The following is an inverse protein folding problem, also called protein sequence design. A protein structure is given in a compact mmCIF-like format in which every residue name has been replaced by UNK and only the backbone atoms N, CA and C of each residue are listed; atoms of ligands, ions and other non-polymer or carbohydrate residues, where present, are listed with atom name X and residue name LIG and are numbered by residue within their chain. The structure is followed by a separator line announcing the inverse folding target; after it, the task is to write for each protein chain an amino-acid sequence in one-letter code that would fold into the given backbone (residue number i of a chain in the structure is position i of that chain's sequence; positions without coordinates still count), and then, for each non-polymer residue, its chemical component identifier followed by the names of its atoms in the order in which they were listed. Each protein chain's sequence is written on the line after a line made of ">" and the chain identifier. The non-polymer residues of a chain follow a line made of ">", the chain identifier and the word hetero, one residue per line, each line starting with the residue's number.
data_IF_169378832262
#
_entry.id   IF_169378832262
#
_cell.length_a   1.000
_cell.length_b   1.000
_cell.length_c   1.000
_cell.angle_alpha   90.00
_cell.angle_beta   90.00
_cell.angle_gamma   90.00
#
_symmetry.space_group_name_H-M   'P 1'
#
loop_
_entity.id
_entity.type
_entity.pdbx_description
1 polymer ?
#
# COMPACT_ATOMS: atom_id res chain seq x y z
N UNK A 1 -0.91 8.42 -47.62
CA UNK A 1 0.96 7.74 -47.25
C UNK A 1 0.57 9.20 -46.27
N UNK A 2 0.40 8.87 -44.70
CA UNK A 2 1.16 8.60 -43.44
C UNK A 2 2.04 9.91 -43.13
N UNK A 3 1.88 10.22 -41.62
CA UNK A 3 2.22 9.28 -40.68
C UNK A 3 1.33 9.39 -39.60
N UNK A 4 0.99 8.51 -39.00
CA UNK A 4 0.52 8.12 -37.58
C UNK A 4 1.76 8.08 -36.64
N UNK A 5 1.85 9.14 -35.80
CA UNK A 5 2.90 9.26 -34.92
C UNK A 5 3.00 9.53 -33.98
N UNK A 6 2.67 8.32 -32.96
CA UNK A 6 2.66 8.25 -31.48
C UNK A 6 2.97 9.61 -30.95
N UNK A 7 1.63 9.95 -30.02
CA UNK A 7 1.30 10.97 -29.04
C UNK A 7 2.28 10.23 -27.73
N UNK A 8 2.75 9.46 -27.68
CA UNK A 8 3.68 8.79 -26.82
C UNK A 8 5.01 9.01 -26.94
N UNK A 9 5.47 9.66 -27.75
CA UNK A 9 6.71 10.11 -27.55
C UNK A 9 7.01 11.00 -26.08
N UNK A 10 8.16 10.61 -25.41
CA UNK A 10 8.07 11.96 -24.25
C UNK A 10 9.45 12.96 -24.60
N UNK A 11 9.62 12.57 -25.78
CA UNK A 11 10.80 13.89 -26.44
C UNK A 11 9.78 14.49 -26.95
N UNK A 12 8.62 14.49 -27.49
CA UNK A 12 7.50 15.58 -28.23
C UNK A 12 7.44 16.63 -27.07
N UNK A 13 7.09 16.08 -25.88
CA UNK A 13 6.52 17.15 -25.18
C UNK A 13 7.29 18.04 -24.42
N UNK A 14 8.89 17.57 -24.82
CA UNK A 14 10.11 18.58 -24.80
C UNK A 14 10.35 19.47 -25.98
N UNK A 15 10.01 19.46 -27.37
CA UNK A 15 9.99 19.96 -28.42
C UNK A 15 9.00 21.02 -27.87
N UNK A 16 7.29 20.63 -28.08
CA UNK A 16 6.39 21.07 -27.97
C UNK A 16 5.97 22.55 -26.87
N UNK A 17 7.05 21.80 -25.40
CA UNK A 17 7.04 23.35 -24.68
C UNK A 17 8.55 24.05 -25.00
N UNK A 18 9.65 24.03 -25.72
CA UNK A 18 10.33 24.72 -26.37
C UNK A 18 9.91 25.78 -27.37
N UNK A 19 8.50 25.08 -27.76
CA UNK A 19 7.79 26.36 -28.90
C UNK A 19 6.92 27.42 -27.91
N UNK A 20 6.97 27.29 -26.57
CA UNK A 20 5.95 28.05 -25.64
C UNK A 20 4.63 28.15 -25.85
N UNK A 21 4.00 26.80 -26.31
CA UNK A 21 2.75 26.71 -26.40
C UNK A 21 2.07 26.24 -24.56
N UNK A 22 3.04 25.41 -23.66
CA UNK A 22 3.13 24.77 -22.53
C UNK A 22 3.90 25.45 -21.69
N UNK A 23 3.41 25.66 -20.97
CA UNK A 23 4.34 26.42 -19.38
C UNK A 23 5.23 25.12 -19.33
N UNK A 24 6.73 26.07 -19.32
CA UNK A 24 7.90 25.22 -18.44
C UNK A 24 7.78 24.04 -17.45
N UNK A 25 6.94 24.95 -16.70
CA UNK A 25 6.29 24.21 -15.21
C UNK A 25 5.25 22.51 -15.43
N UNK A 26 4.87 22.51 -16.36
CA UNK A 26 4.17 21.28 -17.10
C UNK A 26 5.20 20.29 -17.51
N UNK A 27 6.21 20.49 -17.91
CA UNK A 27 7.03 19.36 -18.36
C UNK A 27 7.87 18.93 -17.37
N UNK A 28 8.38 19.47 -16.45
CA UNK A 28 9.11 19.55 -15.00
C UNK A 28 7.95 18.83 -14.37
N UNK A 29 6.81 18.86 -13.78
CA UNK A 29 5.83 18.15 -13.38
C UNK A 29 5.66 16.47 -14.31
N UNK A 30 5.67 16.78 -15.41
CA UNK A 30 5.21 15.71 -16.40
C UNK A 30 6.39 14.63 -16.24
N UNK A 31 7.43 14.78 -15.89
CA UNK A 31 8.55 13.87 -15.45
C UNK A 31 9.25 13.43 -13.79
N UNK A 32 8.76 14.62 -13.27
CA UNK A 32 9.03 14.08 -12.05
C UNK A 32 7.93 12.47 -11.48
N UNK A 33 6.81 12.42 -12.10
CA UNK A 33 6.07 11.52 -11.44
C UNK A 33 6.40 9.83 -12.15
N UNK A 34 6.90 9.75 -13.37
CA UNK A 34 7.51 8.68 -13.72
C UNK A 34 8.73 8.57 -13.12
N UNK A 35 9.35 9.59 -12.41
CA UNK A 35 10.81 9.46 -12.07
C UNK A 35 10.89 8.84 -10.58
N UNK A 36 9.53 9.19 -9.61
CA UNK A 36 8.90 9.58 -8.51
C UNK A 36 8.48 7.49 -8.51
N UNK A 37 7.68 7.03 -9.54
CA UNK A 37 7.59 5.84 -9.89
C UNK A 37 8.73 4.70 -9.82
N UNK A 38 9.52 5.05 -10.95
CA UNK A 38 10.65 4.26 -11.22
C UNK A 38 11.70 3.98 -9.76
N UNK A 39 11.56 5.37 -8.94
CA UNK A 39 12.51 5.22 -7.96
C UNK A 39 11.76 4.46 -6.44
N UNK A 40 10.50 4.31 -6.54
CA UNK A 40 9.81 3.22 -5.90
C UNK A 40 10.22 1.83 -6.28
N UNK A 41 10.30 1.79 -7.76
CA UNK A 41 10.28 0.25 -8.01
C UNK A 41 11.48 -0.69 -7.96
N UNK A 42 12.44 0.90 -8.18
CA UNK A 42 13.78 0.27 -8.06
C UNK A 42 14.37 0.10 -6.98
N UNK A 43 13.54 0.54 -5.58
CA UNK A 43 13.87 0.41 -4.13
C UNK A 43 15.22 0.42 -3.86
N UNK A 44 16.08 1.62 -4.08
CA UNK A 44 17.49 1.44 -3.81
C UNK A 44 17.45 1.85 -2.02
N UNK A 45 16.30 2.43 -1.67
CA UNK A 45 16.13 3.02 0.13
C UNK A 45 15.07 2.46 0.69
N UNK A 46 14.88 3.01 1.56
CA UNK A 46 13.73 2.35 2.52
C UNK A 46 12.45 3.12 1.60
N UNK A 47 10.91 3.27 1.64
CA UNK A 47 9.88 3.62 0.31
C UNK A 47 9.42 5.13 1.36
N UNK A 48 9.90 5.24 2.26
CA UNK A 48 9.82 7.06 3.09
C UNK A 48 10.60 7.84 2.43
N UNK A 49 12.26 7.72 2.41
CA UNK A 49 13.35 7.97 1.94
C UNK A 49 13.45 8.37 0.75
N UNK A 50 12.54 7.47 -0.11
CA UNK A 50 12.67 7.70 -1.58
C UNK A 50 11.71 8.78 -1.88
N UNK A 51 10.37 8.56 -0.89
CA UNK A 51 9.46 9.48 -1.19
C UNK A 51 9.70 11.40 -0.86
N UNK A 52 10.90 11.45 0.59
CA UNK A 52 11.20 12.41 0.69
C UNK A 52 11.72 13.00 -0.34
N UNK A 53 12.63 12.45 -0.69
CA UNK A 53 14.28 12.42 -1.76
C UNK A 53 12.76 13.57 -3.22
N UNK A 54 12.27 12.40 -3.11
CA UNK A 54 11.35 12.73 -4.33
C UNK A 54 10.07 14.77 -4.08
N UNK A 55 9.82 14.66 -2.81
CA UNK A 55 9.01 15.75 -2.40
C UNK A 55 10.04 17.08 -2.31
N UNK A 56 11.27 16.98 -2.03
CA UNK A 56 12.85 17.59 -2.01
C UNK A 56 12.59 18.11 -3.52
N UNK A 57 12.90 17.13 -4.11
CA UNK A 57 13.26 17.25 -5.66
C UNK A 57 11.90 17.92 -6.68
N UNK A 58 10.70 18.14 -6.16
CA UNK A 58 9.50 18.41 -6.70
C UNK A 58 9.82 20.38 -6.32
N UNK A 59 10.07 20.70 -5.11
CA UNK A 59 10.09 21.78 -4.42
C UNK A 59 11.48 22.76 -5.49
N UNK A 60 12.25 22.02 -5.86
CA UNK A 60 13.47 22.13 -6.28
C UNK A 60 13.00 22.80 -8.04
N UNK A 61 12.53 21.40 -8.44
CA UNK A 61 11.66 21.61 -9.67
C UNK A 61 10.57 22.78 -10.10
N UNK A 62 9.29 22.66 -8.78
CA UNK A 62 8.53 23.73 -8.74
C UNK A 62 8.94 25.35 -8.56
N UNK A 63 9.88 25.42 -7.73
CA UNK A 63 10.41 26.80 -7.18
C UNK A 63 11.48 27.50 -8.47
N UNK A 64 11.87 26.66 -8.98
CA UNK A 64 12.81 27.66 -9.94
C UNK A 64 12.17 27.84 -11.66
N UNK A 65 11.22 26.66 -11.95
CA UNK A 65 10.77 26.54 -13.26
C UNK A 65 9.04 27.30 -13.05
N UNK A 66 8.34 28.21 -12.32
CA UNK A 66 7.62 28.86 -11.67
C UNK A 66 7.36 30.11 -11.79
N UNK A 67 8.33 30.96 -11.99
CA UNK A 67 8.85 32.63 -11.51
C UNK A 67 8.42 33.09 -10.42
N UNK A 68 8.03 32.04 -8.84
CA UNK A 68 7.73 32.05 -8.05
C UNK A 68 6.11 32.07 -7.55
N UNK A 69 5.56 31.62 -8.84
CA UNK A 69 3.98 31.48 -9.00
C UNK A 69 3.32 30.30 -7.81
N UNK A 70 4.02 29.70 -7.79
CA UNK A 70 3.75 28.20 -7.12
C UNK A 70 4.56 28.71 -5.84
N UNK A 71 4.54 28.72 -4.69
CA UNK A 71 4.67 29.28 -3.41
C UNK A 71 5.27 27.39 -2.81
N UNK A 72 6.47 27.32 -2.42
CA UNK A 72 6.95 26.39 -1.76
C UNK A 72 5.72 25.51 -0.20
N UNK A 73 5.10 26.09 0.28
CA UNK A 73 4.27 25.87 0.89
C UNK A 73 2.63 25.52 -0.03
N UNK A 74 2.64 25.05 -1.17
CA UNK A 74 1.59 24.46 -1.86
C UNK A 74 2.22 22.83 -2.08
N UNK A 75 3.42 22.80 -1.86
CA UNK A 75 3.99 21.30 -2.14
C UNK A 75 3.90 20.41 -0.55
N UNK A 76 3.92 20.93 0.24
CA UNK A 76 3.86 20.71 1.77
C UNK A 76 2.55 20.75 1.83
N UNK A 77 1.65 21.63 1.29
CA UNK A 77 -0.02 21.29 1.57
C UNK A 77 -1.19 20.38 2.14
N UNK A 78 -0.36 18.81 1.54
CA UNK A 78 -0.42 17.52 1.58
C UNK A 78 -0.21 17.07 2.94
N UNK A 79 0.41 17.80 3.62
CA UNK A 79 0.80 16.89 5.35
C UNK A 79 0.08 17.83 6.04
N UNK A 80 -0.50 18.77 5.81
CA UNK A 80 -1.86 19.66 6.54
C UNK A 80 -2.99 19.04 6.46
N UNK A 81 -3.25 17.74 5.22
CA UNK A 81 -4.41 17.58 5.07
C UNK A 81 -5.09 16.66 6.15
N UNK A 82 -6.41 17.53 6.76
CA UNK A 82 -7.19 16.09 7.77
C UNK A 82 -7.30 14.47 6.97
N UNK A 83 -7.28 14.39 5.85
CA UNK A 83 -7.39 12.80 5.51
C UNK A 83 -5.87 12.19 5.50
N UNK A 84 -5.22 12.65 5.12
CA UNK A 84 -3.49 12.33 5.65
C UNK A 84 -3.40 11.91 7.01
N UNK A 85 -3.86 13.00 8.35
CA UNK A 85 -3.83 12.87 9.69
C UNK A 85 -4.95 11.82 9.71
N UNK A 86 -6.04 11.51 9.33
CA UNK A 86 -6.41 10.25 9.56
C UNK A 86 -6.12 8.70 9.42
N UNK A 87 -5.77 9.13 8.37
CA UNK A 87 -4.64 7.33 7.65
C UNK A 87 -3.69 7.52 8.45
N UNK A 88 -2.79 8.47 9.23
CA UNK A 88 -1.28 8.14 9.95
C UNK A 88 -2.44 7.96 11.49
N UNK A 89 -3.41 8.51 11.89
CA UNK A 89 -4.14 8.01 13.22
C UNK A 89 -4.28 6.52 12.85
N UNK A 90 -4.91 6.32 12.31
CA UNK A 90 -5.28 4.30 11.73
C UNK A 90 -4.43 4.00 11.54
N UNK A 91 -3.30 3.98 11.23
CA UNK A 91 -2.05 3.25 11.02
C UNK A 91 -1.43 3.42 12.26
N UNK A 92 -1.07 4.37 13.07
CA UNK A 92 -0.25 4.50 14.61
C UNK A 92 -1.32 3.28 15.50
N UNK A 93 -3.14 3.44 15.16
CA UNK A 93 -3.65 2.80 16.25
C UNK A 93 -3.57 1.31 15.53
N UNK A 94 -3.17 0.80 13.95
CA UNK A 94 -3.05 -0.57 13.81
C UNK A 94 -2.03 -1.00 14.54
N UNK A 95 -0.99 -0.35 14.61
CA UNK A 95 0.43 -1.09 14.83
C UNK A 95 0.34 -1.36 16.48
N UNK A 96 -0.15 -0.40 17.24
CA UNK A 96 -0.69 -0.47 18.40
C UNK A 96 -1.66 -2.37 18.43
N UNK A 97 -2.30 -2.50 17.73
CA UNK A 97 -3.20 -3.11 17.92
C UNK A 97 -2.45 -4.40 17.56
N UNK A 98 -1.31 -4.30 16.75
CA UNK A 98 0.15 -5.74 16.39
C UNK A 98 0.91 -5.90 17.32
N UNK A 99 1.26 -5.12 17.98
CA UNK A 99 2.36 -4.78 19.45
C UNK A 99 1.53 -5.09 20.79
N UNK A 100 0.36 -4.97 20.69
CA UNK A 100 -0.54 -5.33 21.96
C UNK A 100 -1.03 -6.63 21.99
N UNK A 101 -0.79 -7.07 21.01
CA UNK A 101 -1.19 -8.81 20.44
C UNK A 101 -2.37 -8.86 20.31
N UNK A 102 -3.67 -7.59 20.70
CA UNK A 102 -4.74 -7.81 20.61
C UNK A 102 -5.31 -8.78 19.45
N UNK A 103 -4.65 -9.05 18.24
CA UNK A 103 -5.18 -9.51 17.26
C UNK A 103 -5.03 -11.05 17.50
N UNK A 104 -3.84 -11.17 18.21
CA UNK A 104 -3.39 -12.64 18.60
C UNK A 104 -4.71 -13.25 19.36
N UNK A 105 -4.84 -12.43 20.34
CA UNK A 105 -6.44 -12.85 21.47
C UNK A 105 -7.07 -13.24 20.91
N UNK A 106 -8.17 -12.30 20.15
CA UNK A 106 -9.14 -12.52 19.19
C UNK A 106 -8.66 -13.33 18.35
N UNK A 107 -7.74 -13.78 17.27
CA UNK A 107 -7.29 -15.17 16.87
C UNK A 107 -7.45 -16.29 17.50
N UNK A 108 -6.73 -16.61 18.37
CA UNK A 108 -6.76 -18.00 19.45
C UNK A 108 -8.28 -18.16 20.04
N UNK A 109 -9.10 -17.26 20.15
CA UNK A 109 -10.67 -16.96 20.50
C UNK A 109 -11.34 -17.83 19.54
N UNK A 110 -11.10 -17.72 18.06
CA UNK A 110 -11.69 -18.25 17.02
C UNK A 110 -11.20 -19.09 17.03
N UNK A 111 -9.79 -19.65 17.22
CA UNK A 111 -9.19 -20.78 16.53
C UNK A 111 -9.88 -22.01 18.00
N UNK A 112 -10.14 -21.44 19.26
CA UNK A 112 -10.75 -22.28 20.09
C UNK A 112 -11.70 -22.43 19.79
N UNK A 113 -13.31 -21.71 19.04
CA UNK A 113 -14.17 -22.13 18.86
C UNK A 113 -14.66 -22.96 17.66
N UNK A 114 -13.72 -22.64 16.75
CA UNK A 114 -14.39 -23.16 15.48
C UNK A 114 -13.32 -23.81 14.20
N UNK A 115 -11.87 -24.05 14.94
CA UNK A 115 -10.54 -24.20 14.37
C UNK A 115 -10.37 -25.73 14.60
N UNK A 116 -11.34 -26.69 14.54
CA UNK A 116 -11.19 -27.94 15.06
C UNK A 116 -11.17 -28.59 13.39
N UNK A 117 -11.21 -28.49 12.39
CA UNK A 117 -11.52 -28.67 11.07
C UNK A 117 -10.42 -27.72 10.15
N UNK A 118 -9.42 -27.76 8.91
CA UNK A 118 -8.94 -27.28 8.28
C UNK A 118 -10.15 -26.37 7.57
N UNK A 119 -10.77 -26.47 7.08
CA UNK A 119 -11.88 -25.58 6.81
C UNK A 119 -12.21 -24.78 7.90
N UNK A 120 -12.56 -25.16 8.86
CA UNK A 120 -12.80 -24.09 9.96
C UNK A 120 -11.85 -23.26 10.66
N UNK A 121 -10.65 -23.32 10.07
CA UNK A 121 -9.56 -22.58 9.99
C UNK A 121 -9.21 -21.61 9.25
N UNK A 122 -9.36 -22.02 8.18
CA UNK A 122 -9.92 -21.30 7.06
C UNK A 122 -10.84 -19.85 7.24
N UNK A 123 -11.94 -20.61 7.84
CA UNK A 123 -13.34 -19.55 8.40
C UNK A 123 -12.64 -18.43 9.65
N UNK A 124 -12.03 -19.10 10.18
CA UNK A 124 -11.00 -18.13 11.70
C UNK A 124 -10.29 -17.17 10.46
N UNK A 125 -9.66 -17.35 9.68
CA UNK A 125 -9.07 -16.28 8.84
C UNK A 125 -9.52 -15.37 8.22
N UNK A 126 -11.15 -15.85 7.85
CA UNK A 126 -12.02 -14.81 7.58
C UNK A 126 -12.51 -13.81 8.47
N UNK A 127 -13.17 -14.67 9.43
CA UNK A 127 -13.77 -13.45 10.52
C UNK A 127 -12.41 -12.94 11.23
N UNK A 128 -11.27 -13.24 11.26
CA UNK A 128 -10.21 -12.22 11.74
C UNK A 128 -10.11 -11.46 10.97
N UNK A 129 -9.80 -11.88 9.82
CA UNK A 129 -9.53 -10.49 9.12
C UNK A 129 -10.71 -9.61 8.77
N UNK A 130 -12.05 -10.15 8.66
CA UNK A 130 -13.13 -9.22 8.69
C UNK A 130 -13.15 -8.48 9.84
N UNK A 131 -12.64 -8.48 11.08
CA UNK A 131 -12.96 -7.76 12.58
C UNK A 131 -11.53 -6.70 12.29
N UNK A 132 -10.65 -7.08 11.60
CA UNK A 132 -9.19 -6.48 11.75
C UNK A 132 -8.99 -5.00 10.38
N UNK A 133 -10.00 -5.81 9.44
CA UNK A 133 -10.00 -4.85 8.26
C UNK A 133 -10.62 -3.12 8.14
N UNK A 134 -11.56 -3.20 8.98
CA UNK A 134 -12.22 -1.46 9.77
C UNK A 134 -10.55 -0.72 10.66
N UNK A 135 -10.32 -1.40 11.31
CA UNK A 135 -9.45 -0.55 12.28
C UNK A 135 -8.16 -0.94 11.90
N UNK A 136 -7.33 -1.82 10.62
CA UNK A 136 -6.23 -1.64 10.60
C UNK A 136 -6.17 -1.01 8.81
N UNK A 137 -5.65 -0.11 8.39
CA UNK A 137 -5.53 0.47 7.04
C UNK A 137 -4.35 -0.56 6.38
N UNK A 138 -3.86 -1.44 6.63
CA UNK A 138 -2.65 -1.93 6.19
C UNK A 138 -3.19 -3.70 5.82
N UNK A 139 -2.97 -4.05 4.53
CA UNK A 139 -3.72 -5.20 4.14
C UNK A 139 -2.16 -6.31 4.63
N UNK A 140 -0.74 -5.52 4.95
CA UNK A 140 0.82 -5.85 4.91
C UNK A 140 1.05 -6.21 6.54
N UNK A 141 0.15 -5.70 6.93
CA UNK A 141 -0.10 -5.15 8.96
C UNK A 141 -1.02 -6.27 9.69
N UNK A 142 -2.20 -6.61 8.84
CA UNK A 142 -3.06 -7.51 8.68
C UNK A 142 -2.49 -9.56 8.45
N UNK A 143 -2.01 -9.25 6.94
CA UNK A 143 -1.56 -10.49 6.72
C UNK A 143 -0.55 -11.02 7.62
N UNK A 144 0.46 -9.99 7.18
CA UNK A 144 1.83 -10.46 7.56
C UNK A 144 2.33 -10.24 9.20
N UNK A 145 1.66 -9.34 9.92
CA UNK A 145 1.94 -9.47 11.19
C UNK A 145 1.07 -9.91 12.34
N UNK A 146 -0.51 -10.61 11.62
CA UNK A 146 -1.42 -10.96 12.81
C UNK A 146 -1.74 -12.16 11.99
N UNK A 147 -2.26 -12.53 11.23
CA UNK A 147 -2.93 -13.54 10.51
C UNK A 147 -1.66 -14.47 10.13
N UNK A 148 -0.47 -14.32 9.36
CA UNK A 148 0.63 -15.17 8.94
C UNK A 148 1.44 -16.17 10.17
N UNK A 149 1.61 -15.56 11.52
CA UNK A 149 2.82 -15.93 12.33
C UNK A 149 1.60 -16.64 13.43
N UNK A 150 0.20 -16.81 13.65
CA UNK A 150 -0.64 -17.82 14.51
C UNK A 150 -1.14 -18.76 13.04
N UNK A 151 -0.86 -18.65 11.66
CA UNK A 151 -1.80 -19.99 10.69
C UNK A 151 -0.73 -20.74 10.48
N UNK A 152 0.90 -19.87 10.46
CA UNK A 152 2.05 -20.13 10.50
C UNK A 152 2.37 -21.54 11.36
N UNK A 153 2.29 -21.52 12.63
CA UNK A 153 2.39 -22.28 13.65
C UNK A 153 1.32 -23.24 13.95
N UNK A 154 0.02 -23.15 13.70
CA UNK A 154 -1.08 -23.97 12.68
C UNK A 154 -0.80 -24.71 12.34
N UNK A 155 -0.22 -24.02 10.83
CA UNK A 155 0.51 -25.05 9.81
C UNK A 155 1.19 -26.13 10.44
N UNK A 156 2.41 -25.58 10.85
CA UNK A 156 3.30 -26.39 11.46
C UNK A 156 2.89 -27.40 12.58
N UNK A 157 2.46 -27.41 13.32
CA UNK A 157 1.51 -27.96 14.24
C UNK A 157 0.86 -29.55 14.09
N UNK A 158 0.40 -29.00 12.41
CA UNK A 158 -0.14 -29.81 11.71
C UNK A 158 0.66 -30.49 10.32
N UNK A 159 2.03 -30.55 10.90
CA UNK A 159 3.06 -31.26 10.16
C UNK A 159 3.02 -30.58 8.76
N UNK A 160 2.74 -29.56 8.64
CA UNK A 160 2.85 -28.57 7.05
C UNK A 160 4.07 -28.06 7.51
N UNK A 161 5.09 -28.13 6.60
CA UNK A 161 6.43 -26.77 6.77
C UNK A 161 6.73 -26.72 5.32
N UNK A 162 7.04 -25.42 4.95
CA UNK A 162 7.74 -25.22 4.01
C UNK A 162 8.35 -25.87 3.29
N UNK A 163 9.25 -26.39 4.12
CA UNK A 163 11.08 -27.37 3.00
C UNK A 163 10.33 -29.06 3.03
N UNK A 164 9.64 -29.50 4.06
CA UNK A 164 9.44 -30.99 4.29
C UNK A 164 7.75 -31.31 3.57
N UNK A 165 6.68 -29.91 3.13
CA UNK A 165 5.60 -30.82 3.12
C UNK A 165 4.79 -29.34 3.00
N UNK A 166 4.87 -28.93 1.49
CA UNK A 166 4.13 -27.34 1.43
C UNK A 166 3.14 -27.42 0.99
N UNK A 167 2.99 -28.19 -0.01
CA UNK A 167 1.74 -28.49 -0.35
C UNK A 167 -0.11 -29.06 0.33
N UNK A 168 0.79 -29.38 1.86
CA UNK A 168 -0.45 -30.05 3.19
C UNK A 168 -1.08 -28.46 3.12
N UNK A 169 -1.82 -28.60 4.27
CA UNK A 169 -2.80 -27.81 5.19
C UNK A 169 -2.14 -26.26 4.88
N UNK A 170 -0.83 -26.29 5.41
CA UNK A 170 -0.19 -24.51 5.56
C UNK A 170 -0.26 -24.29 3.86
N UNK A 171 -0.38 -24.88 2.56
CA UNK A 171 -0.24 -24.04 1.62
C UNK A 171 -1.75 -23.45 1.11
N UNK A 172 -2.79 -24.14 1.59
CA UNK A 172 -4.38 -23.81 1.65
C UNK A 172 -4.51 -22.71 2.80
N UNK A 173 -3.91 -22.89 3.83
CA UNK A 173 -4.35 -21.48 4.89
C UNK A 173 -3.38 -20.49 4.15
N UNK A 174 -2.34 -20.80 3.82
CA UNK A 174 -1.79 -19.60 2.95
C UNK A 174 -2.47 -18.64 1.74
N UNK A 175 -2.75 -19.58 1.30
CA UNK A 175 -3.44 -19.27 0.07
C UNK A 175 -5.19 -18.09 0.48
N UNK A 176 -5.65 -18.73 1.78
CA UNK A 176 -6.78 -18.14 2.60
C UNK A 176 -6.34 -17.01 3.13
N UNK A 177 -5.54 -16.67 3.36
CA UNK A 177 -4.90 -15.46 3.91
C UNK A 177 -4.57 -14.51 2.86
N UNK A 178 -4.27 -14.52 1.77
CA UNK A 178 -4.29 -13.63 0.77
C UNK A 178 -5.48 -13.46 0.24
N UNK A 179 -5.76 -14.46 -0.18
CA UNK A 179 -7.26 -14.13 -0.65
C UNK A 179 -8.16 -13.39 0.00
N UNK A 180 -8.33 -13.78 1.30
CA UNK A 180 -9.23 -12.89 2.12
C UNK A 180 -8.79 -11.36 2.49
N UNK A 181 -7.55 -11.35 2.79
CA UNK A 181 -6.94 -10.10 2.74
C UNK A 181 -7.34 -9.04 1.70
N UNK A 182 -7.01 -9.65 0.66
CA UNK A 182 -7.45 -8.52 -0.42
C UNK A 182 -8.83 -8.69 -0.81
N UNK A 183 -9.96 -9.61 -0.22
CA UNK A 183 -11.28 -9.48 -0.35
C UNK A 183 -11.90 -8.42 0.55
N UNK A 184 -11.47 -8.34 1.61
CA UNK A 184 -11.71 -7.26 2.65
C UNK A 184 -11.23 -6.14 3.04
N UNK A 185 -10.00 -6.00 1.56
CA UNK A 185 -9.43 -4.82 1.67
C UNK A 185 -10.48 -4.27 0.21
N UNK A 186 -11.32 -4.40 -0.10
CA UNK A 186 -12.30 -3.83 -0.88
C UNK A 186 -13.67 -3.60 -0.23
N UNK A 187 -13.53 -4.32 1.05
CA UNK A 187 -14.94 -4.70 1.50
C UNK A 187 -15.35 -2.49 2.27
N UNK A 188 -13.57 -2.59 2.89
CA UNK A 188 -13.92 -1.27 3.54
C UNK A 188 -13.08 -0.26 3.29
N UNK A 189 -13.63 1.32 3.35
CA UNK A 189 -12.70 1.78 2.65
C UNK A 189 -11.23 2.54 3.57
N UNK A 190 -11.25 2.19 4.58
CA UNK A 190 -10.14 2.34 5.66
C UNK A 190 -9.11 1.23 5.36
N UNK A 191 -9.37 -0.08 4.83
CA UNK A 191 -8.89 -1.46 4.92
C UNK A 191 -7.60 -1.28 4.29
N UNK A 192 -7.66 -0.21 3.33
CA UNK A 192 -6.33 0.06 2.13
C UNK A 192 -5.78 1.22 1.63
N UNK A 193 -4.66 1.70 1.75
CA UNK A 193 -4.71 3.08 1.51
C UNK A 193 -4.90 3.26 0.16
N UNK A 194 -5.30 2.34 -0.84
CA UNK A 194 -5.79 3.36 -2.45
C UNK A 194 -7.60 3.47 -2.13
N UNK A 195 -8.17 2.75 -1.49
CA UNK A 195 -9.50 3.14 -1.14
C UNK A 195 -9.84 4.47 -0.74
N UNK A 196 -8.80 5.05 0.25
CA UNK A 196 -9.45 6.32 0.71
C UNK A 196 -8.60 7.62 -0.44
N UNK A 197 -7.40 7.27 -1.00
CA UNK A 197 -7.58 8.43 -2.30
C UNK A 197 -8.18 8.19 -3.56
N UNK A 198 -9.46 7.02 -3.58
CA UNK A 198 -9.84 6.73 -4.97
C UNK A 198 -11.57 7.53 -4.24
N UNK A 199 -11.49 8.24 -3.03
CA UNK A 199 -12.64 9.06 -2.17
C UNK A 199 -12.67 10.89 -3.02
N UNK A 200 -11.59 10.98 -3.59
CA UNK A 200 -11.11 11.97 -3.85
C UNK A 200 -11.06 12.45 -5.34
#
# INVERSE_FOLDING_TARGET
>A
MEANSDISDPMYYWLYASSGRIKRTGVGAFWYLPGAIVGLVIKPFPEPVVLLIAVAASMVVVGNLSDGAFKTTAVLSGYSSGTTWLVFSAFTLSAAFVTTGLGKRIAYLLIGKIGNTTLGLGYVTVFLDLVLAPATPSNTARAGGIVLPIINSVAVALGSEPEKSPRRVGHYLMMSIYMVTKTTSYMFFTAMAGNILALK
#
